data_IF_934009234452
#
_entry.id   IF_934009234452
#
_cell.length_a   1.000
_cell.length_b   1.000
_cell.length_c   1.000
_cell.angle_alpha   90.00
_cell.angle_beta   90.00
_cell.angle_gamma   90.00
#
_symmetry.space_group_name_H-M   'P 1'
#
loop_
_entity.id
_entity.type
_entity.pdbx_description
1 polymer ?
#
# COMPACT_ATOMS: atom_id res chain seq x y z
N UNK A 1 5.54 -23.96 -10.42
CA UNK A 1 6.45 -25.22 -9.71
C UNK A 1 5.30 -26.33 -10.18
N UNK A 2 4.20 -26.35 -9.88
CA UNK A 2 3.72 -27.24 -10.29
C UNK A 2 2.19 -26.82 -11.36
N UNK A 3 2.14 -27.46 -12.81
CA UNK A 3 0.90 -27.33 -13.05
C UNK A 3 0.48 -28.75 -14.13
N UNK A 4 -0.31 -29.20 -13.86
CA UNK A 4 -0.53 -30.37 -14.32
C UNK A 4 -2.09 -30.75 -13.86
N UNK A 5 -2.97 -31.52 -15.01
CA UNK A 5 -4.32 -31.73 -14.82
C UNK A 5 -5.43 -30.49 -14.39
N UNK A 6 -4.98 -29.14 -14.91
CA UNK A 6 -6.01 -28.07 -14.21
C UNK A 6 -5.38 -27.49 -13.02
N UNK A 7 -4.67 -28.03 -12.14
CA UNK A 7 -3.56 -27.66 -11.28
C UNK A 7 -2.37 -26.74 -11.67
N UNK A 8 -2.48 -25.72 -10.82
CA UNK A 8 -1.33 -24.61 -10.81
C UNK A 8 -1.30 -24.35 -9.49
N UNK A 9 0.39 -24.47 -9.42
CA UNK A 9 0.90 -24.02 -7.74
C UNK A 9 2.25 -23.30 -8.23
N UNK A 10 2.53 -22.00 -7.48
CA UNK A 10 3.22 -20.91 -8.23
C UNK A 10 3.67 -20.45 -6.77
N UNK A 11 5.57 -21.38 -6.50
CA UNK A 11 6.05 -20.42 -4.85
C UNK A 11 6.73 -19.46 -5.41
N UNK A 12 6.95 -18.52 -4.46
CA UNK A 12 7.18 -16.80 -4.91
C UNK A 12 7.83 -16.29 -3.67
N UNK A 13 9.21 -15.53 -3.74
CA UNK A 13 9.45 -15.26 -2.38
C UNK A 13 10.51 -14.18 -2.87
N UNK A 14 11.25 -13.56 -1.82
CA UNK A 14 12.43 -12.69 -1.50
C UNK A 14 12.88 -12.71 -0.13
N UNK A 15 14.13 -12.67 -0.29
CA UNK A 15 15.51 -11.65 0.68
C UNK A 15 15.64 -11.09 0.39
N UNK A 16 15.60 -9.70 1.16
CA UNK A 16 15.81 -8.37 1.03
C UNK A 16 16.65 -7.80 2.54
N UNK A 17 18.36 -7.68 2.22
CA UNK A 17 19.18 -7.43 2.98
C UNK A 17 19.58 -5.97 3.00
N UNK A 18 18.96 -4.91 3.69
CA UNK A 18 18.51 -3.64 3.80
C UNK A 18 19.26 -3.12 5.20
N UNK A 19 19.87 -1.88 5.11
CA UNK A 19 20.52 -0.82 6.33
C UNK A 19 20.00 0.19 5.99
N UNK A 20 19.56 0.58 6.87
CA UNK A 20 18.61 2.40 7.03
C UNK A 20 19.72 2.93 7.51
N UNK A 21 20.73 4.40 6.99
CA UNK A 21 21.08 5.39 7.91
C UNK A 21 20.18 6.39 8.21
N UNK A 22 20.14 7.12 9.49
CA UNK A 22 19.56 7.58 9.85
C UNK A 22 19.87 8.14 11.52
N UNK A 23 19.39 9.78 11.08
CA UNK A 23 20.09 10.35 12.61
C UNK A 23 18.72 10.05 13.50
N UNK A 24 17.26 9.83 13.28
CA UNK A 24 16.39 8.94 13.98
C UNK A 24 16.62 7.71 14.40
N UNK A 25 16.88 7.27 15.31
CA UNK A 25 17.32 5.91 15.88
C UNK A 25 16.02 5.06 15.76
N UNK A 26 15.09 5.17 15.77
CA UNK A 26 13.98 4.29 15.30
C UNK A 26 13.79 3.85 13.45
N UNK A 27 14.55 4.95 13.14
CA UNK A 27 14.58 4.12 11.59
C UNK A 27 16.34 4.21 10.87
N UNK A 28 16.73 4.27 12.20
CA UNK A 28 18.28 3.68 11.50
C UNK A 28 18.58 2.31 11.74
N UNK A 29 19.44 1.40 11.20
CA UNK A 29 20.23 -0.13 11.61
C UNK A 29 19.78 -0.67 10.44
N UNK A 30 19.84 -2.16 10.74
CA UNK A 30 19.13 -3.47 10.14
C UNK A 30 17.67 -3.51 10.23
N UNK A 31 17.22 -3.50 8.82
CA UNK A 31 15.76 -3.57 8.13
C UNK A 31 15.54 -5.28 7.44
N UNK A 32 16.61 -5.81 7.25
CA UNK A 32 16.62 -7.80 6.50
C UNK A 32 15.02 -7.75 6.71
N UNK A 33 14.72 -8.27 6.03
CA UNK A 33 13.57 -9.42 5.90
C UNK A 33 13.64 -10.13 4.78
N UNK A 34 13.21 -11.71 5.26
CA UNK A 34 12.84 -12.41 4.16
C UNK A 34 10.85 -12.85 3.87
N UNK A 35 10.61 -12.97 2.63
CA UNK A 35 9.08 -13.37 2.28
C UNK A 35 8.91 -14.72 1.46
N UNK A 36 8.06 -14.97 1.84
CA UNK A 36 7.90 -16.32 0.96
C UNK A 36 5.79 -16.33 0.68
N UNK A 37 5.46 -16.82 -0.85
CA UNK A 37 4.24 -17.23 -0.38
C UNK A 37 3.61 -17.83 -1.79
N UNK A 38 3.02 -18.25 -1.80
CA UNK A 38 2.33 -18.91 -2.43
C UNK A 38 0.64 -18.70 -3.49
N UNK A 39 0.87 -18.75 -4.58
CA UNK A 39 -0.41 -18.54 -5.40
C UNK A 39 -0.52 -20.51 -6.01
N UNK A 40 -2.05 -20.42 -5.66
CA UNK A 40 -2.67 -21.53 -5.80
C UNK A 40 -3.96 -21.30 -6.54
N UNK A 41 -4.00 -22.35 -8.13
CA UNK A 41 -5.41 -22.41 -9.20
C UNK A 41 -5.24 -23.94 -9.15
N UNK A 42 -6.96 -24.29 -9.24
CA UNK A 42 -7.80 -25.73 -9.55
C UNK A 42 -8.84 -25.12 -10.59
N UNK A 43 -8.65 -26.18 -11.64
CA UNK A 43 -9.94 -25.83 -12.40
C UNK A 43 -10.90 -26.90 -12.23
N UNK A 44 -12.01 -26.34 -11.73
CA UNK A 44 -13.19 -26.91 -10.97
C UNK A 44 -13.87 -27.18 -12.60
N UNK A 45 -14.75 -26.68 -13.32
CA UNK A 45 -14.86 -26.80 -14.80
C UNK A 45 -14.48 -26.25 -15.71
N UNK A 46 -15.01 -26.16 -16.93
CA UNK A 46 -14.73 -25.48 -18.03
C UNK A 46 -14.56 -23.70 -17.60
N UNK A 47 -15.64 -23.25 -17.01
CA UNK A 47 -16.32 -22.10 -16.56
C UNK A 47 -15.46 -21.54 -15.29
N UNK A 48 -15.26 -22.09 -14.75
CA UNK A 48 -15.07 -22.18 -12.88
C UNK A 48 -13.48 -22.59 -12.53
N UNK A 49 -12.92 -21.70 -11.83
CA UNK A 49 -11.41 -21.82 -11.33
C UNK A 49 -11.11 -21.54 -10.09
N UNK A 50 -11.19 -22.11 -9.35
CA UNK A 50 -10.82 -21.80 -7.83
C UNK A 50 -9.22 -21.51 -8.13
N UNK A 51 -8.82 -20.28 -6.76
CA UNK A 51 -7.65 -19.97 -6.64
C UNK A 51 -7.11 -19.15 -5.06
N UNK A 52 -6.31 -19.24 -4.67
CA UNK A 52 -5.91 -18.58 -3.10
C UNK A 52 -4.53 -18.04 -3.01
N UNK A 53 -4.18 -17.36 -1.97
CA UNK A 53 -2.95 -16.78 -1.92
C UNK A 53 -2.62 -16.86 -0.69
N UNK A 54 -1.02 -16.84 -0.32
CA UNK A 54 -0.77 -16.53 0.99
C UNK A 54 0.87 -15.73 0.79
N UNK A 55 1.01 -15.08 1.27
CA UNK A 55 2.11 -14.23 1.47
C UNK A 55 2.38 -13.66 3.12
N UNK A 56 3.95 -14.32 3.63
CA UNK A 56 4.21 -14.43 4.54
C UNK A 56 5.57 -13.60 4.94
N UNK A 57 6.10 -13.13 6.04
CA UNK A 57 6.54 -12.01 5.67
C UNK A 57 7.82 -11.94 7.57
N UNK A 58 9.12 -12.54 7.40
CA UNK A 58 9.49 -12.84 8.69
C UNK A 58 11.18 -11.82 8.72
N UNK A 59 10.80 -11.00 9.51
CA UNK A 59 12.51 -9.89 10.17
C UNK A 59 13.70 -10.89 10.20
N UNK A 60 14.26 -10.83 9.13
CA UNK A 60 15.75 -10.91 9.44
C UNK A 60 16.97 -10.52 9.75
N UNK A 61 16.08 -9.03 11.14
CA UNK A 61 16.97 -7.78 11.81
C UNK A 61 16.38 -8.60 13.48
N UNK A 62 15.79 -9.72 14.02
CA UNK A 62 15.37 -9.60 15.39
C UNK A 62 16.63 -11.05 15.87
N UNK A 63 16.44 -10.67 17.18
CA UNK A 63 16.99 -11.97 17.89
C UNK A 63 15.93 -13.04 17.43
N UNK A 64 16.85 -14.24 17.62
CA UNK A 64 16.29 -15.74 17.31
C UNK A 64 14.63 -15.61 18.23
N UNK A 65 14.46 -15.43 19.59
CA UNK A 65 13.65 -15.55 20.28
C UNK A 65 12.36 -14.57 20.68
N UNK A 66 12.89 -13.06 19.42
CA UNK A 66 12.13 -12.01 19.05
C UNK A 66 10.96 -12.57 18.15
N UNK A 67 10.60 -13.16 17.95
CA UNK A 67 9.29 -13.30 16.59
C UNK A 67 8.43 -12.20 16.43
N UNK A 68 9.20 -11.80 15.29
CA UNK A 68 8.61 -11.08 14.09
C UNK A 68 8.13 -11.36 13.06
N UNK A 69 6.80 -11.63 12.48
CA UNK A 69 6.72 -12.56 11.51
C UNK A 69 5.28 -11.70 11.18
N UNK A 70 4.31 -11.74 10.23
CA UNK A 70 3.10 -11.40 9.72
C UNK A 70 2.55 -11.61 8.21
N UNK A 71 1.66 -11.93 8.10
CA UNK A 71 0.89 -12.83 7.15
C UNK A 71 0.39 -11.40 6.49
N UNK A 72 0.77 -11.09 5.09
CA UNK A 72 0.75 -9.73 4.27
C UNK A 72 -0.69 -10.35 3.40
N UNK A 73 -0.96 -11.30 2.74
CA UNK A 73 -1.43 -11.60 2.25
C UNK A 73 -2.46 -13.17 2.59
N UNK A 74 -3.56 -13.86 2.55
CA UNK A 74 -4.21 -15.15 3.16
C UNK A 74 -6.00 -14.60 2.35
N UNK A 75 -5.91 -15.26 1.54
CA UNK A 75 -7.36 -15.59 0.90
C UNK A 75 -7.86 -16.38 -0.59
N UNK A 76 -8.56 -16.66 -0.68
CA UNK A 76 -9.43 -17.79 -1.43
C UNK A 76 -10.37 -17.36 -2.04
N UNK A 77 -10.64 -17.74 -3.11
CA UNK A 77 -11.72 -16.98 -4.13
C UNK A 77 -11.83 -18.11 -5.38
N UNK A 78 -12.86 -17.53 -6.16
CA UNK A 78 -13.43 -18.34 -7.26
C UNK A 78 -13.32 -17.43 -8.14
N UNK A 79 -12.90 -17.93 -10.00
CA UNK A 79 -13.21 -16.78 -11.23
C UNK A 79 -14.11 -17.78 -12.00
N UNK A 80 -15.09 -16.82 -12.70
CA UNK A 80 -16.13 -17.40 -13.46
C UNK A 80 -15.79 -16.65 -14.74
N UNK A 81 -15.20 -17.73 -15.85
CA UNK A 81 -15.14 -16.99 -16.94
C UNK A 81 -16.06 -15.62 -17.31
N UNK A 82 -15.66 -14.70 -17.79
CA UNK A 82 -16.61 -13.50 -18.39
C UNK A 82 -17.24 -12.77 -17.42
N UNK A 83 -16.96 -13.47 -16.36
CA UNK A 83 -17.69 -12.87 -14.73
C UNK A 83 -17.02 -12.40 -13.96
N UNK A 84 -15.32 -12.34 -14.00
CA UNK A 84 -14.28 -12.21 -13.07
C UNK A 84 -14.22 -13.12 -12.11
N UNK A 85 -14.23 -12.18 -10.99
CA UNK A 85 -13.66 -13.36 -9.53
C UNK A 85 -14.27 -12.64 -8.02
N UNK A 86 -14.65 -13.56 -7.39
CA UNK A 86 -14.83 -13.30 -6.00
C UNK A 86 -13.86 -13.58 -4.91
N UNK A 87 -12.99 -13.10 -4.13
CA UNK A 87 -11.53 -13.80 -3.29
C UNK A 87 -12.72 -13.05 -1.54
N UNK A 88 -12.22 -13.96 -0.61
CA UNK A 88 -12.50 -13.56 0.62
C UNK A 88 -11.51 -13.96 1.32
N UNK A 89 -11.42 -12.72 2.29
CA UNK A 89 -9.59 -12.93 3.31
C UNK A 89 -8.88 -11.52 3.76
N UNK A 90 -7.88 -11.75 3.96
CA UNK A 90 -6.97 -11.13 4.00
C UNK A 90 -5.96 -10.44 2.62
N UNK A 91 -6.65 -8.86 1.97
CA UNK A 91 -6.32 -8.67 0.89
C UNK A 91 -5.88 -7.05 0.72
N UNK A 92 -5.47 -6.61 -0.69
CA UNK A 92 -5.45 -5.35 -0.61
C UNK A 92 -6.71 -4.74 -0.91
N UNK A 93 -6.78 -3.49 -0.05
CA UNK A 93 -7.82 -2.52 -0.20
C UNK A 93 -8.43 -1.70 -1.66
N UNK A 94 -9.61 -1.83 -2.20
CA UNK A 94 -10.04 -0.99 -2.73
C UNK A 94 -9.39 0.13 -3.35
N UNK A 95 -8.52 0.95 -2.69
CA UNK A 95 -8.53 2.11 -2.60
C UNK A 95 -6.66 2.28 -3.56
N UNK A 96 -5.87 1.30 -2.67
CA UNK A 96 -4.52 0.55 -2.95
C UNK A 96 -4.51 0.02 -4.96
N UNK A 97 -5.44 -0.12 -5.72
CA UNK A 97 -5.59 -0.52 -6.52
C UNK A 97 -5.47 0.96 -8.10
N UNK A 98 -5.22 2.48 -7.07
CA UNK A 98 -4.65 3.52 -7.56
C UNK A 98 -3.52 3.76 -6.76
N UNK A 99 -3.46 3.50 -5.81
CA UNK A 99 -2.66 4.31 -4.94
C UNK A 99 -1.10 2.96 -5.24
N UNK A 100 -1.12 2.01 -5.70
CA UNK A 100 -0.24 1.39 -6.02
C UNK A 100 0.88 2.09 -7.07
N UNK A 101 -0.09 2.77 -7.79
CA UNK A 101 0.63 3.22 -9.33
C UNK A 101 2.30 4.11 -8.95
N UNK A 102 2.00 4.60 -7.57
CA UNK A 102 2.64 5.77 -7.32
C UNK A 102 3.89 4.78 -5.98
N UNK A 103 3.76 3.69 -5.55
CA UNK A 103 4.43 2.70 -4.64
C UNK A 103 5.29 2.10 -5.39
N UNK A 104 6.24 2.79 -5.96
CA UNK A 104 7.22 2.10 -7.25
C UNK A 104 8.90 2.34 -6.59
N UNK A 105 8.81 2.94 -5.58
CA UNK A 105 10.64 3.45 -4.93
C UNK A 105 11.16 1.97 -4.75
N UNK A 106 12.49 1.88 -4.84
CA UNK A 106 13.20 1.00 -4.56
C UNK A 106 13.08 0.45 -2.78
N UNK A 107 12.49 1.37 -2.19
CA UNK A 107 12.52 1.41 -0.69
C UNK A 107 10.98 2.04 -0.07
N UNK A 108 11.32 3.19 -0.15
CA UNK A 108 10.43 4.35 0.08
C UNK A 108 9.06 4.40 -0.43
N UNK A 109 8.02 5.06 -0.55
CA UNK A 109 7.26 5.75 -1.18
C UNK A 109 5.84 4.58 -0.57
N UNK A 110 4.78 5.05 -1.43
CA UNK A 110 3.51 4.39 -1.01
C UNK A 110 2.67 4.52 0.33
N UNK A 111 3.34 5.99 1.09
CA UNK A 111 3.02 6.18 2.18
C UNK A 111 2.13 7.03 2.73
N UNK A 112 1.51 8.20 1.61
CA UNK A 112 0.85 9.05 2.41
C UNK A 112 -0.55 8.63 2.65
N UNK A 113 -1.29 7.79 2.00
CA UNK A 113 -2.38 7.32 2.62
C UNK A 113 -2.93 6.32 2.40
N UNK A 114 -1.59 5.14 1.40
CA UNK A 114 -2.17 3.69 2.01
C UNK A 114 -1.21 3.23 2.86
N UNK A 115 -2.43 3.03 4.36
CA UNK A 115 -1.68 2.07 5.47
C UNK A 115 -2.37 1.16 5.26
N UNK A 116 -1.28 -0.04 5.63
CA UNK A 116 -1.94 -1.34 6.21
C UNK A 116 -2.87 -0.93 7.54
N UNK A 117 -3.50 -2.39 7.43
CA UNK A 117 -4.48 -2.48 8.38
C UNK A 117 -5.46 -1.16 8.81
N UNK A 118 -5.34 -0.23 7.78
CA UNK A 118 -6.21 0.95 8.15
C UNK A 118 -7.73 0.92 6.61
N UNK A 119 -8.55 0.82 7.44
CA UNK A 119 -9.58 0.64 6.40
C UNK A 119 -9.00 -0.19 5.22
N UNK A 120 -10.15 0.50 4.15
CA UNK A 120 -9.50 -0.51 2.68
C UNK A 120 -8.63 0.53 1.66
N UNK A 121 -7.39 0.77 2.63
CA UNK A 121 -6.22 1.70 1.61
C UNK A 121 -5.39 1.21 1.18
N UNK A 122 -4.50 -0.14 2.36
CA UNK A 122 -4.09 -0.96 1.56
C UNK A 122 -3.96 -2.67 1.80
N UNK A 123 -2.95 -3.28 2.13
CA UNK A 123 -3.44 -4.45 2.94
C UNK A 123 -4.51 -4.63 4.28
N UNK A 124 -5.12 -5.33 4.36
CA UNK A 124 -6.57 -5.11 4.85
C UNK A 124 -7.08 -6.69 5.57
N UNK A 125 -8.00 -6.98 6.51
CA UNK A 125 -8.63 -8.05 6.69
C UNK A 125 -9.88 -8.72 6.52
N UNK A 126 -10.42 -9.49 6.04
CA UNK A 126 -12.02 -9.10 6.48
C UNK A 126 -12.48 -8.75 5.21
N UNK A 127 -11.82 -8.87 4.21
CA UNK A 127 -12.50 -8.45 2.35
C UNK A 127 -13.23 -9.27 1.73
N UNK A 128 -14.28 -9.27 0.99
CA UNK A 128 -15.09 -9.83 0.05
C UNK A 128 -14.83 -9.13 -0.59
N UNK A 129 -13.87 -9.30 -1.91
CA UNK A 129 -13.46 -8.78 -3.20
C UNK A 129 -14.21 -9.15 -4.38
N UNK A 130 -14.71 -8.60 -5.35
CA UNK A 130 -15.14 -8.87 -6.68
C UNK A 130 -14.33 -7.97 -7.60
N UNK A 131 -13.51 -8.63 -8.63
CA UNK A 131 -13.46 -8.23 -9.72
C UNK A 131 -13.56 -8.19 -11.24
N UNK A 132 -13.78 -7.68 -11.91
CA UNK A 132 -13.74 -7.27 -13.44
C UNK A 132 -12.94 -6.88 -14.05
N UNK A 133 -12.16 -7.27 -15.63
CA UNK A 133 -11.52 -7.22 -16.51
C UNK A 133 -12.21 -6.86 -17.83
N UNK A 134 -12.33 -5.48 -18.55
CA UNK A 134 -12.73 -5.42 -19.74
C UNK A 134 -15.20 -5.05 -19.47
N UNK A 135 -14.75 -5.00 -18.63
CA UNK A 135 -16.43 -4.51 -17.89
C UNK A 135 -17.56 -5.43 -18.46
N UNK A 136 -16.92 -7.13 -18.33
CA UNK A 136 -17.85 -8.31 -18.45
C UNK A 136 -17.68 -8.52 -20.13
N UNK A 137 -16.35 -7.65 -20.30
CA UNK A 137 -16.06 -8.01 -22.18
C UNK A 137 -16.54 -7.01 -23.27
N UNK A 138 -17.40 -6.04 -22.32
CA UNK A 138 -18.08 -4.74 -23.33
C UNK A 138 -17.51 -3.87 -23.57
N UNK A 139 -16.64 -3.59 -22.47
CA UNK A 139 -15.49 -2.40 -22.92
C UNK A 139 -14.34 -2.69 -23.20
N UNK A 140 -13.26 -3.23 -23.65
CA UNK A 140 -11.94 -3.33 -23.30
C UNK A 140 -11.03 -1.90 -22.36
N UNK A 141 -10.29 -2.71 -21.74
CA UNK A 141 -9.24 -1.22 -20.96
C UNK A 141 -10.22 -1.00 -19.81
N UNK A 142 -11.75 -1.48 -19.77
CA UNK A 142 -11.91 -0.74 -18.23
C UNK A 142 -12.09 -2.05 -16.91
N UNK A 143 -11.82 -1.99 -16.36
CA UNK A 143 -11.52 -2.86 -15.04
C UNK A 143 -12.37 -1.94 -13.65
N UNK A 144 -12.62 -2.79 -12.98
CA UNK A 144 -13.92 -2.51 -11.85
C UNK A 144 -13.76 -3.82 -10.83
N UNK A 145 -13.33 -3.07 -9.54
CA UNK A 145 -13.33 -3.45 -8.38
C UNK A 145 -14.83 -3.31 -7.30
N UNK A 146 -15.30 -3.57 -6.55
CA UNK A 146 -16.07 -3.96 -5.44
C UNK A 146 -15.34 -4.44 -4.54
N UNK A 147 -15.79 -4.15 -3.18
CA UNK A 147 -15.26 -4.39 -2.44
C UNK A 147 -16.12 -3.86 -0.67
N UNK A 148 -16.74 -5.16 -0.02
CA UNK A 148 -17.02 -5.08 1.44
C UNK A 148 -15.71 -5.23 2.30
N UNK A 149 -15.48 -4.61 3.22
CA UNK A 149 -14.78 -5.52 4.27
C UNK A 149 -15.73 -5.29 5.96
N UNK A 150 -15.85 -6.15 6.10
CA UNK A 150 -16.26 -6.64 7.53
C UNK A 150 -15.73 -6.15 8.87
N UNK A 151 -16.47 -5.60 9.78
CA UNK A 151 -16.04 -5.00 10.95
C UNK A 151 -14.85 -5.51 11.61
N UNK A 152 -13.65 -5.29 12.01
CA UNK A 152 -12.54 -5.55 12.63
C UNK A 152 -12.35 -4.86 13.93
N UNK A 153 -12.93 -5.49 15.70
CA UNK A 153 -12.39 -4.83 16.85
C UNK A 153 -11.06 -5.30 16.89
N UNK A 154 -10.39 -4.10 17.13
CA UNK A 154 -9.09 -4.30 17.32
C UNK A 154 -8.71 -3.39 19.21
N UNK A 155 -7.81 -3.64 19.80
CA UNK A 155 -7.33 -2.94 21.16
C UNK A 155 -6.46 -1.45 20.20
N UNK A 156 -6.08 -1.77 18.94
CA UNK A 156 -5.52 -0.69 18.95
C UNK A 156 -6.61 0.13 17.41
N UNK A 157 -6.85 1.21 18.19
CA UNK A 157 -7.83 1.90 17.13
C UNK A 157 -7.15 2.39 15.85
N UNK A 158 -6.23 2.81 15.72
CA UNK A 158 -5.62 2.98 13.94
C UNK A 158 -6.06 1.66 13.49
N UNK A 159 -5.82 0.59 13.89
CA UNK A 159 -5.84 -0.88 12.91
C UNK A 159 -7.36 -1.44 12.88
N UNK A 160 -8.30 -1.16 13.86
CA UNK A 160 -9.95 -1.45 13.71
C UNK A 160 -10.74 -0.76 12.80
N UNK A 161 -11.59 -1.23 12.52
CA UNK A 161 -12.68 -0.25 11.27
C UNK A 161 -14.06 -1.22 11.94
N UNK A 162 -14.95 -0.59 11.15
CA UNK A 162 -16.04 -1.10 11.01
C UNK A 162 -16.80 -1.59 9.69
N UNK A 163 -17.97 -1.63 9.79
CA UNK A 163 -18.29 -2.54 8.38
C UNK A 163 -18.08 -1.10 6.75
N UNK A 164 -17.86 -1.82 6.22
CA UNK A 164 -17.46 -0.86 4.87
C UNK A 164 -17.44 -1.10 3.14
N UNK A 165 -17.47 -0.41 2.06
CA UNK A 165 -17.41 -0.43 1.16
C UNK A 165 -16.63 0.11 0.14
N UNK A 166 -15.68 -1.17 -0.08
CA UNK A 166 -15.11 0.21 -1.74
C UNK A 166 -15.13 -0.07 -2.96
N UNK A 167 -14.82 0.91 -3.56
CA UNK A 167 -14.72 0.28 -5.43
C UNK A 167 -13.46 1.33 -5.92
N UNK A 168 -13.14 0.50 -7.13
CA UNK A 168 -11.96 0.85 -8.07
C UNK A 168 -12.48 0.67 -9.43
N UNK A 169 -12.35 2.01 -10.39
CA UNK A 169 -12.74 2.17 -11.64
C UNK A 169 -11.01 2.22 -12.80
N UNK A 170 -10.54 1.58 -13.26
CA UNK A 170 -9.60 2.02 -14.14
C UNK A 170 -9.65 1.59 -15.46
N UNK A 171 -9.29 2.93 -16.30
CA UNK A 171 -9.44 2.73 -18.05
C UNK A 171 -8.34 2.61 -18.44
N UNK A 172 -7.72 1.36 -19.29
CA UNK A 172 -6.40 1.29 -20.19
C UNK A 172 -6.68 2.02 -21.41
N UNK A 173 -6.16 2.82 -22.06
CA UNK A 173 -6.31 3.37 -23.27
C UNK A 173 -5.64 2.99 -24.09
N UNK A 174 -5.85 1.67 -24.85
CA UNK A 174 -5.31 0.31 -25.68
C UNK A 174 -4.24 1.21 -26.49
N UNK A 175 -3.02 0.68 -26.79
CA UNK A 175 -2.43 1.04 -27.92
C UNK A 175 -1.60 2.51 -27.28
N UNK A 176 -1.97 3.09 -26.06
CA UNK A 176 -1.22 4.51 -25.62
C UNK A 176 -0.46 4.16 -24.36
N UNK A 177 -0.39 3.08 -23.76
CA UNK A 177 0.37 2.72 -22.43
C UNK A 177 -0.11 3.60 -21.53
N UNK A 178 -1.50 4.61 -21.33
CA UNK A 178 -1.72 5.29 -20.58
C UNK A 178 -3.14 4.48 -19.84
N UNK A 179 -2.79 4.91 -18.13
CA UNK A 179 -4.19 4.24 -17.64
C UNK A 179 -4.58 5.67 -16.80
N UNK A 180 -5.83 5.74 -16.82
CA UNK A 180 -6.47 6.52 -15.83
C UNK A 180 -7.34 6.06 -14.96
N UNK A 181 -7.66 6.18 -13.22
CA UNK A 181 -8.21 5.36 -12.25
C UNK A 181 -8.80 6.36 -11.46
N UNK A 182 -9.92 6.13 -11.04
CA UNK A 182 -10.33 6.47 -9.51
C UNK A 182 -10.71 5.14 -8.60
N UNK A 183 -10.73 5.64 -7.02
CA UNK A 183 -11.42 4.70 -6.33
C UNK A 183 -12.16 5.60 -5.04
N UNK A 184 -13.19 5.04 -4.29
CA UNK A 184 -13.80 5.40 -3.02
C UNK A 184 -13.77 4.26 -2.38
N UNK A 185 -13.64 4.63 -0.97
CA UNK A 185 -13.83 3.70 0.32
C UNK A 185 -14.83 4.55 1.59
N UNK A 186 -15.63 3.84 1.87
CA UNK A 186 -16.08 4.04 3.32
C UNK A 186 -16.31 3.59 3.75
N UNK A 187 -16.67 3.51 5.60
CA UNK A 187 -16.32 2.59 6.55
C UNK A 187 -17.23 3.73 7.76
N UNK A 188 -18.18 2.47 8.47
CA UNK A 188 -17.97 2.53 9.68
C UNK A 188 -16.81 2.82 10.44
N UNK A 189 -17.30 3.35 11.50
CA UNK A 189 -15.91 3.70 12.29
C UNK A 189 -16.09 3.09 14.01
N UNK A 190 -15.39 2.28 14.89
CA UNK A 190 -15.49 1.69 15.76
C UNK A 190 -16.24 2.44 17.16
N UNK A 191 -16.84 2.28 18.21
CA UNK A 191 -16.67 3.38 19.14
C UNK A 191 -15.44 3.65 19.71
N UNK A 192 -14.78 2.66 19.85
CA UNK A 192 -12.71 3.38 20.38
C UNK A 192 -12.49 3.59 19.35
N UNK A 193 -12.31 4.24 18.15
CA UNK A 193 -12.35 5.11 17.07
C UNK A 193 -12.88 6.76 17.56
N UNK A 194 -14.50 6.63 17.58
CA UNK A 194 -14.88 7.42 18.26
C UNK A 194 -14.92 8.57 18.96
N UNK A 195 -14.38 7.80 19.93
CA UNK A 195 -14.19 8.29 21.39
C UNK A 195 -12.76 8.80 21.36
N UNK A 196 -11.76 9.03 20.43
CA UNK A 196 -11.03 9.34 20.46
C UNK A 196 -10.46 10.75 20.59
N UNK A 197 -9.29 11.58 20.62
CA UNK A 197 -9.44 13.08 21.15
C UNK A 197 -9.67 13.73 19.90
N UNK A 198 -9.20 13.43 19.02
CA UNK A 198 -8.88 14.06 17.27
C UNK A 198 -9.70 13.17 16.35
N UNK A 199 -10.13 14.25 15.56
CA UNK A 199 -10.89 13.09 14.33
C UNK A 199 -12.36 12.92 14.77
N UNK A 200 -13.20 13.74 14.86
CA UNK A 200 -14.48 13.00 15.77
C UNK A 200 -15.52 12.42 14.20
N UNK A 201 -16.48 11.78 14.52
CA UNK A 201 -17.64 11.39 13.08
C UNK A 201 -17.69 9.66 13.57
N UNK A 202 -18.52 9.16 12.90
CA UNK A 202 -19.03 7.77 12.89
C UNK A 202 -18.32 6.88 11.83
N UNK A 203 -18.28 8.07 10.38
CA UNK A 203 -17.61 7.81 9.46
C UNK A 203 -15.87 8.01 9.12
N UNK A 204 -15.24 6.96 8.09
CA UNK A 204 -14.13 7.14 7.89
C UNK A 204 -14.65 7.14 6.49
N UNK A 205 -14.10 8.12 5.41
CA UNK A 205 -13.92 8.26 3.97
C UNK A 205 -12.85 8.49 3.39
N UNK A 206 -12.69 7.86 2.09
CA UNK A 206 -11.33 8.46 1.42
C UNK A 206 -11.40 8.34 -0.22
N UNK A 207 -11.14 8.91 -1.01
CA UNK A 207 -10.86 8.54 -2.55
C UNK A 207 -9.55 8.85 -2.93
N UNK A 208 -9.04 8.56 -3.91
CA UNK A 208 -8.22 8.53 -4.88
C UNK A 208 -8.28 8.76 -6.23
N UNK A 209 -7.99 9.68 -7.14
CA UNK A 209 -7.53 9.46 -8.49
C UNK A 209 -6.39 9.58 -8.92
N UNK A 210 -5.69 8.65 -10.39
CA UNK A 210 -4.09 8.87 -10.37
C UNK A 210 -4.44 8.10 -12.16
N UNK A 211 -2.55 8.75 -12.29
CA UNK A 211 -2.64 8.36 -14.00
C UNK A 211 -1.41 8.10 -13.97
N UNK A 212 -1.15 6.94 -15.03
CA UNK A 212 0.38 6.28 -15.38
C UNK A 212 0.45 6.33 -16.68
N UNK A 213 1.77 5.86 -16.83
CA UNK A 213 2.03 5.68 -18.14
C UNK A 213 3.46 4.36 -17.87
N UNK A 214 3.24 3.32 -18.34
CA UNK A 214 4.44 2.63 -18.66
C UNK A 214 4.76 1.91 -20.06
N UNK A 215 5.90 2.57 -20.65
CA UNK A 215 5.96 2.14 -21.73
C UNK A 215 7.81 2.82 -22.77
N UNK A 216 8.06 2.22 -22.85
CA UNK A 216 9.36 2.70 -23.57
C UNK A 216 10.55 2.72 -22.56
N UNK A 217 10.53 1.90 -21.76
CA UNK A 217 11.62 2.07 -20.54
C UNK A 217 11.15 3.10 -19.41
N UNK A 218 10.17 4.10 -20.15
CA UNK A 218 10.07 5.02 -19.20
C UNK A 218 8.48 4.63 -18.03
N UNK A 219 8.66 4.51 -16.24
CA UNK A 219 6.87 5.04 -15.94
C UNK A 219 6.96 5.91 -15.04
N UNK A 220 5.87 6.55 -15.38
CA UNK A 220 5.43 7.42 -14.84
C UNK A 220 4.34 7.41 -13.99
N UNK A 221 4.06 8.06 -13.14
CA UNK A 221 2.64 7.92 -12.82
C UNK A 221 2.31 9.05 -11.50
N UNK A 222 1.19 9.51 -11.59
CA UNK A 222 0.82 10.25 -10.19
C UNK A 222 -0.51 10.29 -9.35
N UNK A 223 -0.90 10.72 -8.52
CA UNK A 223 -1.89 9.90 -7.41
C UNK A 223 -2.29 11.89 -6.68
N UNK A 224 -3.24 11.82 -6.77
CA UNK A 224 -4.35 12.30 -5.62
C UNK A 224 -5.07 11.45 -4.74
N UNK A 225 -5.23 11.97 -3.55
CA UNK A 225 -6.34 11.27 -2.67
C UNK A 225 -6.74 12.53 -1.70
N UNK A 226 -7.99 12.30 -1.27
CA UNK A 226 -8.16 13.01 0.27
C UNK A 226 -9.02 11.59 1.57
N UNK A 227 -8.29 11.90 2.51
CA UNK A 227 -9.51 10.75 3.53
C UNK A 227 -10.13 12.07 4.57
N UNK A 228 -10.94 10.81 4.63
CA UNK A 228 -11.78 11.92 6.51
C UNK A 228 -12.24 11.04 7.62
N UNK A 229 -11.40 11.10 8.73
CA UNK A 229 -11.46 10.65 9.93
C UNK A 229 -10.79 8.97 9.48
N UNK A 230 -10.23 8.35 9.04
CA UNK A 230 -9.22 7.69 8.35
C UNK A 230 -7.79 7.89 8.50
N UNK A 231 -6.75 8.54 8.80
CA UNK A 231 -5.71 8.78 8.86
C UNK A 231 -5.68 8.56 10.22
N UNK A 232 -4.54 7.69 10.80
CA UNK A 232 -4.26 7.84 12.55
C UNK A 232 -3.06 8.70 12.47
N UNK A 233 -3.57 9.45 13.69
CA UNK A 233 -2.65 10.19 14.35
C UNK A 233 -2.14 9.65 16.09
N UNK A 234 -0.71 9.23 16.70
CA UNK A 234 -0.49 8.25 17.43
C UNK A 234 0.36 9.65 18.15
N UNK A 235 0.05 10.69 18.42
CA UNK A 235 0.68 11.72 19.28
C UNK A 235 1.67 10.97 20.78
N UNK A 236 2.10 11.87 21.80
CA UNK A 236 2.53 11.62 22.72
C UNK A 236 1.64 11.40 23.69
N UNK A 237 0.85 12.05 24.10
CA UNK A 237 -0.30 11.85 25.05
C UNK A 237 -1.75 11.88 24.35
N UNK A 238 -3.05 11.45 24.72
CA UNK A 238 -3.58 10.88 25.12
C UNK A 238 -4.69 11.58 23.43
N UNK A 239 -4.47 13.23 24.39
CA UNK A 239 -4.93 14.28 23.99
C UNK A 239 -5.16 14.85 22.16
N UNK A 240 -3.69 14.03 22.01
CA UNK A 240 -2.90 13.94 20.62
C UNK A 240 -2.97 12.88 19.45
N UNK A 241 -4.10 12.00 20.07
CA UNK A 241 -4.15 10.66 19.46
C UNK A 241 -5.66 10.76 18.66
N UNK A 242 -5.84 9.87 17.50
CA UNK A 242 -7.18 9.54 16.98
C UNK A 242 -6.76 9.90 15.23
N UNK A 243 -7.37 10.78 15.04
CA UNK A 243 -7.39 10.53 12.96
C UNK A 243 -7.52 12.06 12.77
N UNK A 244 -6.81 12.33 11.62
CA UNK A 244 -6.82 13.52 11.25
C UNK A 244 -8.01 13.82 10.88
N UNK A 245 -9.20 15.26 10.55
CA UNK A 245 -10.41 15.22 10.26
C UNK A 245 -10.20 14.87 8.56
N UNK A 246 -9.59 15.60 7.74
CA UNK A 246 -9.24 15.49 6.85
C UNK A 246 -7.42 15.34 6.13
N UNK A 247 -7.15 14.26 5.45
CA UNK A 247 -5.27 14.69 4.65
C UNK A 247 -5.84 14.96 3.38
N UNK A 248 -4.97 15.69 3.04
CA UNK A 248 -4.51 16.05 1.18
C UNK A 248 -3.50 15.02 0.63
N UNK A 249 -3.47 14.22 0.23
CA UNK A 249 -2.05 13.46 -0.25
C UNK A 249 -1.83 13.36 -1.73
N UNK A 250 -0.60 13.73 -2.11
CA UNK A 250 -0.33 13.74 -3.24
C UNK A 250 0.93 13.06 -3.33
N UNK A 251 0.71 12.06 -4.37
CA UNK A 251 2.35 11.13 -4.65
C UNK A 251 2.61 11.22 -6.16
N UNK A 252 4.01 11.12 -7.06
CA UNK A 252 4.42 11.14 -7.81
C UNK A 252 5.94 10.25 -8.20
N UNK A 253 6.19 9.48 -9.23
CA UNK A 253 7.28 9.10 -9.44
C UNK A 253 7.66 8.93 -10.99
N UNK A 254 9.23 9.29 -11.17
CA UNK A 254 9.20 8.88 -12.44
C UNK A 254 10.75 7.84 -12.54
N UNK A 255 10.65 7.12 -13.20
CA UNK A 255 11.59 5.85 -13.24
C UNK A 255 11.90 5.55 -14.81
N UNK A 256 12.88 5.44 -15.20
CA UNK A 256 13.59 5.23 -16.43
C UNK A 256 14.59 3.98 -16.40
N UNK A 257 14.21 2.84 -16.96
CA UNK A 257 14.95 1.63 -17.26
C UNK A 257 16.02 1.36 -18.25
N UNK A 258 17.16 1.71 -18.18
CA UNK A 258 18.42 1.39 -18.84
C UNK A 258 18.41 0.19 -19.49
N UNK A 259 18.89 0.12 -20.42
CA UNK A 259 19.37 -1.68 -20.99
C UNK A 259 20.93 -2.19 -20.16
N UNK A 260 21.16 -1.77 -19.83
CA UNK A 260 22.52 -2.61 -18.77
C UNK A 260 22.10 -2.37 -17.17
N UNK A 261 21.26 -2.39 -17.06
CA UNK A 261 20.01 -2.96 -16.18
C UNK A 261 20.36 -1.81 -14.78
N UNK A 262 20.58 -0.34 -15.03
CA UNK A 262 20.05 0.39 -14.10
C UNK A 262 18.83 0.98 -14.64
N UNK A 263 17.94 1.20 -13.27
CA UNK A 263 16.96 1.92 -13.14
C UNK A 263 16.77 3.52 -12.05
N UNK A 264 17.57 4.27 -12.20
CA UNK A 264 17.31 5.49 -11.39
C UNK A 264 15.80 5.64 -11.52
N UNK A 265 15.14 6.32 -9.98
CA UNK A 265 13.81 6.86 -9.89
C UNK A 265 13.74 8.21 -8.94
N UNK A 266 12.93 9.25 -9.31
CA UNK A 266 12.95 10.15 -8.63
C UNK A 266 11.13 10.57 -8.39
N UNK A 267 11.02 11.01 -6.97
CA UNK A 267 9.86 11.08 -6.92
C UNK A 267 9.16 11.97 -5.16
N UNK A 268 7.90 12.19 -5.28
CA UNK A 268 7.46 13.24 -4.49
C UNK A 268 6.33 12.44 -3.75
N UNK A 269 6.60 12.52 -2.58
CA UNK A 269 5.00 12.21 -1.36
C UNK A 269 5.11 13.15 -0.56
N UNK A 270 3.58 13.61 -0.05
CA UNK A 270 3.09 14.30 0.87
C UNK A 270 1.74 13.81 1.03
N UNK A 271 1.47 13.98 2.83
CA UNK A 271 0.35 13.64 3.30
C UNK A 271 0.01 15.46 4.28
N UNK A 272 -1.07 16.02 3.60
CA UNK A 272 -0.88 16.86 4.42
C UNK A 272 -2.63 16.77 5.32
N UNK A 273 -2.32 17.06 6.65
CA UNK A 273 -3.66 17.09 7.80
C UNK A 273 -4.22 18.17 7.60
N UNK A 274 -5.21 18.23 7.77
CA UNK A 274 -6.50 19.66 7.46
C UNK A 274 -6.74 19.80 8.47
N UNK A 275 -7.07 21.20 9.50
CA UNK A 275 -8.36 20.77 10.75
C UNK A 275 -7.84 20.25 11.76
N UNK A 276 -6.69 19.44 12.29
CA UNK A 276 -6.60 18.87 13.06
C UNK A 276 -7.09 19.77 14.39
N UNK A 277 -7.74 19.11 16.01
CA UNK A 277 -7.99 19.72 16.53
C UNK A 277 -6.82 19.66 17.81
N UNK A 278 -6.82 20.39 18.93
CA UNK A 278 -5.68 20.98 20.11
C UNK A 278 -4.99 21.52 19.41
N UNK A 279 -5.65 22.89 18.88
CA UNK A 279 -4.52 23.69 18.42
C UNK A 279 -3.65 23.44 17.48
N UNK A 280 -3.54 22.25 16.96
CA UNK A 280 -2.66 21.51 16.18
C UNK A 280 -2.45 22.08 14.61
N UNK A 281 -3.80 22.29 14.29
CA UNK A 281 -4.19 23.13 12.76
C UNK A 281 -3.56 21.59 11.57
N UNK A 282 -3.19 23.05 10.54
CA UNK A 282 -2.72 22.10 9.00
C UNK A 282 -1.44 22.09 9.81
N UNK A 283 -1.30 20.73 9.43
CA UNK A 283 -0.04 20.00 9.75
C UNK A 283 0.68 18.82 8.62
N UNK A 284 1.78 18.91 8.04
CA UNK A 284 2.50 17.97 7.18
C UNK A 284 2.76 16.42 8.07
N UNK A 285 2.16 15.91 7.49
CA UNK A 285 2.69 14.22 8.08
C UNK A 285 3.22 13.38 7.98
N UNK A 286 3.40 13.84 6.25
CA UNK A 286 4.28 13.38 5.74
C UNK A 286 4.95 13.79 4.53
N UNK A 287 6.04 14.53 4.18
CA UNK A 287 6.23 15.30 3.15
C UNK A 287 7.52 15.04 2.83
N UNK A 288 8.33 14.42 1.54
CA UNK A 288 9.86 13.82 1.47
C UNK A 288 9.91 14.08 -0.21
N UNK A 289 11.06 14.49 -0.62
CA UNK A 289 11.52 13.63 -1.87
C UNK A 289 11.66 12.45 -1.80
N UNK A 290 12.18 11.57 -2.77
CA UNK A 290 12.69 10.57 -3.26
C UNK A 290 14.00 10.19 -4.07
N UNK A 291 14.82 9.62 -3.83
CA UNK A 291 15.61 10.08 -5.03
C UNK A 291 16.14 8.62 -4.86
N UNK A 292 16.00 7.77 -5.84
CA UNK A 292 16.49 6.16 -5.69
C UNK A 292 17.41 5.75 -7.13
N UNK A 293 18.53 4.30 -6.93
CA UNK A 293 18.35 3.75 -8.40
C UNK A 293 18.16 2.13 -7.82
N UNK A 294 17.93 1.34 -8.63
CA UNK A 294 18.20 -0.41 -8.65
C UNK A 294 19.11 -0.76 -9.83
N UNK A 295 19.88 -1.23 -9.72
CA UNK A 295 20.78 -2.35 -10.77
C UNK A 295 20.63 -3.79 -10.61
N UNK A 296 19.50 -3.71 -11.79
CA UNK A 296 19.22 -5.44 -12.05
C UNK A 296 20.44 -6.10 -12.58
N UNK A 297 21.55 -7.28 -11.97
CA UNK A 297 22.00 -7.91 -12.25
C UNK A 297 21.52 -8.78 -13.16
N UNK A 298 20.80 -9.17 -12.64
CA UNK A 298 19.25 -10.24 -13.53
C UNK A 298 17.84 -10.05 -13.10
N UNK A 299 17.19 -11.43 -13.56
CA UNK A 299 15.45 -11.16 -13.00
C UNK A 299 15.42 -11.37 -11.22
N UNK A 300 16.35 -12.00 -10.72
CA UNK A 300 16.64 -12.64 -10.05
C UNK A 300 17.40 -11.78 -8.41
N UNK A 301 18.04 -11.35 -8.70
CA UNK A 301 19.04 -10.43 -8.15
C UNK A 301 18.90 -8.72 -8.83
N UNK A 302 19.29 -7.93 -7.57
CA UNK A 302 19.39 -6.57 -8.02
C UNK A 302 19.70 -6.00 -6.56
N UNK A 303 20.60 -4.83 -6.84
CA UNK A 303 21.22 -4.15 -5.10
C UNK A 303 20.48 -2.15 -5.70
N UNK A 304 20.41 -2.29 -4.51
CA UNK A 304 19.20 -0.34 -4.36
C UNK A 304 20.09 0.28 -3.67
N UNK A 305 20.18 1.88 -3.63
CA UNK A 305 20.39 2.34 -2.96
C UNK A 305 18.70 3.62 -3.25
N UNK A 306 18.51 4.54 -1.90
CA UNK A 306 17.05 4.58 -2.08
C UNK A 306 17.00 5.88 -0.97
N UNK A 307 17.38 7.04 -1.24
CA UNK A 307 17.67 8.54 0.15
C UNK A 307 15.89 9.21 -0.59
N UNK A 308 15.34 9.20 1.05
CA UNK A 308 14.05 9.81 1.67
C UNK A 308 14.49 11.16 1.93
N UNK A 309 14.58 11.94 1.64
CA UNK A 309 15.27 13.39 1.91
C UNK A 309 13.69 14.20 2.60
N UNK A 310 13.73 14.40 3.87
CA UNK A 310 12.69 14.63 4.58
C UNK A 310 12.32 16.03 4.22
N UNK A 311 11.25 16.77 3.71
CA UNK A 311 10.57 18.14 3.67
C UNK A 311 10.18 18.99 5.15
N UNK A 312 9.92 17.94 6.25
CA UNK A 312 9.59 18.33 7.35
C UNK A 312 10.09 19.02 8.83
N UNK A 313 10.52 20.11 9.03
CA UNK A 313 10.98 21.18 9.91
C UNK A 313 10.44 20.54 11.62
N UNK A 314 11.34 19.97 11.95
CA UNK A 314 11.21 19.67 13.80
C UNK A 314 10.71 20.65 14.48
N UNK A 315 9.61 20.73 15.03
CA UNK A 315 9.15 21.94 15.47
C UNK A 315 8.23 20.82 17.38
N UNK A 316 7.41 22.03 17.76
CA UNK A 316 6.58 21.51 19.20
C UNK A 316 5.45 20.28 18.80
N UNK A 317 5.22 21.04 17.38
CA UNK A 317 3.82 19.71 16.91
C UNK A 317 4.52 18.83 16.50
N UNK A 318 5.32 18.94 15.54
CA UNK A 318 6.18 17.40 15.17
C UNK A 318 6.68 16.77 16.33
N UNK A 319 6.90 17.03 17.12
CA UNK A 319 7.71 16.25 18.58
C UNK A 319 6.25 15.82 19.26
N UNK A 320 5.00 17.03 19.43
CA UNK A 320 3.77 16.17 20.14
C UNK A 320 3.22 15.09 18.84
N UNK A 321 3.47 14.92 17.99
CA UNK A 321 2.34 13.80 17.06
C UNK A 321 3.56 12.81 16.69
N UNK A 322 4.90 12.89 17.09
CA UNK A 322 5.76 11.79 16.55
C UNK A 322 5.83 11.85 14.93
N UNK A 323 5.76 12.98 14.26
CA UNK A 323 6.32 12.95 12.90
C UNK A 323 7.97 13.07 12.89
N UNK A 324 7.96 12.07 11.77
CA UNK A 324 9.59 11.74 11.81
C UNK A 324 10.10 13.05 10.95
N UNK A 325 11.19 14.03 10.93
CA UNK A 325 12.36 14.71 10.55
C UNK A 325 13.48 14.48 9.91
N UNK A 326 13.73 13.58 10.32
CA UNK A 326 15.42 12.91 9.71
C UNK A 326 14.89 12.55 8.14
N UNK A 327 16.30 12.24 7.56
CA UNK A 327 16.29 11.86 6.21
C UNK A 327 16.81 10.43 6.81
N UNK A 328 16.39 9.36 5.90
CA UNK A 328 16.95 8.18 5.27
C UNK A 328 17.63 8.02 4.48
N UNK A 329 18.49 7.25 4.20
CA UNK A 329 19.32 6.63 3.48
C UNK A 329 19.19 5.36 3.70
N UNK A 330 18.52 4.27 2.16
CA UNK A 330 18.60 2.73 2.24
C UNK A 330 19.29 2.26 1.40
N UNK A 331 19.99 1.30 1.72
CA UNK A 331 21.07 0.50 0.98
C UNK A 331 20.61 -0.68 0.89
N UNK A 332 20.53 -1.59 -0.10
CA UNK A 332 20.96 -2.98 0.33
C UNK A 332 20.71 -3.86 -1.20
N UNK A 333 20.38 -5.72 -1.09
CA UNK A 333 20.24 -6.46 -1.78
C UNK A 333 19.40 -6.97 -1.83
N UNK A 334 18.60 -7.44 -3.17
CA UNK A 334 17.35 -8.09 -2.98
C UNK A 334 17.50 -9.30 -3.78
N UNK A 335 17.49 -10.39 -3.73
CA UNK A 335 17.31 -11.97 -4.14
C UNK A 335 15.99 -12.14 -3.97
N UNK A 336 15.25 -12.60 -5.61
CA UNK A 336 13.87 -13.08 -5.69
C UNK A 336 13.47 -13.98 -6.29
N UNK A 337 12.66 -15.21 -6.42
CA UNK A 337 12.63 -16.31 -6.73
C UNK A 337 10.74 -16.31 -7.43
#
# INVERSE_FOLDING_TARGET
VFNKDGNKVNIYGRVKAMHYMSDDASNDGDKTYARLGFKGETQVNSDLTGYGQWEYEIAGNRAENDGSQKTRLAFAGLKLKDFGSLDYGRNLGALYDVEAWTDMFPEFGGDSSAKTDNFMTKRTSGVATYRNTDFFGAIDGLNMTLQYQGKNERSDYSTANGDGFGTSLSYDFGGSDFVLGGAYTTSDRTNVQELKALGGGERADAWAAGAKYDANNLYLAVMYSETRNMTPIKGAVAADQGFANKTQNFEAVVQYQFDFGLRPSLGYVMQKGKDIENGIGDQDLVNYIDVGATYYFNKNMSAFVDYKINQIDEDDVTRRLKISTDDIVAVGLNYQF
#
